data_IF_269995511691
#
_entry.id   IF_269995511691
#
_cell.length_a   1.000
_cell.length_b   1.000
_cell.length_c   1.000
_cell.angle_alpha   90.00
_cell.angle_beta   90.00
_cell.angle_gamma   90.00
#
_symmetry.space_group_name_H-M   'P 1'
#
loop_
_entity.id
_entity.type
_entity.pdbx_description
1 polymer ?
#
# COMPACT_ATOMS: atom_id res chain seq x y z
N UNK A 1 -5.79 -6.10 7.39
CA UNK A 1 -7.13 -6.54 7.45
C UNK A 1 -7.93 -6.35 9.28
N UNK A 2 -7.01 -6.17 10.15
CA UNK A 2 -7.63 -6.53 12.04
C UNK A 2 -7.32 -4.87 12.11
N UNK A 3 -6.38 -4.23 11.23
CA UNK A 3 -6.14 -2.78 11.38
C UNK A 3 -7.43 -2.12 12.07
N UNK A 4 -7.85 -1.30 13.53
CA UNK A 4 -8.87 -0.85 13.45
C UNK A 4 -8.86 0.70 12.75
N UNK A 5 -9.51 1.00 12.36
CA UNK A 5 -10.01 2.82 11.57
C UNK A 5 -11.18 3.24 12.49
N UNK A 6 -11.52 4.69 12.42
CA UNK A 6 -11.78 5.81 13.02
C UNK A 6 -13.49 4.62 13.56
N UNK A 7 -13.87 3.96 12.72
CA UNK A 7 -15.33 3.80 13.23
C UNK A 7 -15.76 2.00 13.54
N UNK A 8 -14.60 1.34 12.20
CA UNK A 8 -14.44 -0.20 11.65
C UNK A 8 -13.32 -0.67 11.39
N UNK A 9 -13.18 -2.20 10.88
CA UNK A 9 -11.96 -2.50 9.83
C UNK A 9 -12.55 -3.72 8.95
N UNK A 10 -11.52 -3.55 8.02
CA UNK A 10 -11.95 -4.23 6.66
C UNK A 10 -12.51 -5.88 7.52
N UNK A 11 -11.97 -6.76 8.37
CA UNK A 11 -12.15 -7.65 8.84
C UNK A 11 -13.72 -7.55 9.43
N UNK A 12 -14.20 -6.60 10.24
CA UNK A 12 -15.69 -6.09 10.36
C UNK A 12 -16.32 -5.82 9.28
N UNK A 13 -15.79 -5.52 8.59
CA UNK A 13 -16.09 -5.44 6.97
C UNK A 13 -16.89 -6.40 6.19
N UNK A 14 -15.81 -7.61 5.80
CA UNK A 14 -16.21 -8.35 5.69
C UNK A 14 -17.17 -9.35 6.08
N UNK A 15 -17.02 -9.62 7.89
CA UNK A 15 -18.33 -10.30 8.32
C UNK A 15 -19.57 -9.48 8.57
N UNK A 16 -19.78 -8.44 8.00
CA UNK A 16 -20.88 -7.69 7.12
C UNK A 16 -21.17 -8.00 6.11
N UNK A 17 -20.67 -9.06 5.11
CA UNK A 17 -21.04 -9.04 3.78
C UNK A 17 -20.14 -8.44 2.51
N UNK A 18 -19.49 -7.80 2.85
CA UNK A 18 -18.61 -6.66 2.23
C UNK A 18 -17.42 -8.05 1.47
N UNK A 19 -17.01 -7.71 0.29
CA UNK A 19 -16.14 -8.67 -0.57
C UNK A 19 -15.05 -8.43 -0.42
N UNK A 20 -14.13 -8.77 1.06
CA UNK A 20 -12.54 -8.23 1.13
C UNK A 20 -12.18 -9.44 1.12
N UNK A 21 -10.63 -9.28 0.10
CA UNK A 21 -9.97 -10.58 0.10
C UNK A 21 -8.42 -9.78 0.49
N UNK A 22 -7.66 -11.20 0.93
CA UNK A 22 -6.40 -10.86 0.71
C UNK A 22 -5.09 -11.69 -0.07
N UNK A 23 -4.58 -10.63 -0.12
CA UNK A 23 -3.86 -10.72 -1.35
C UNK A 23 -2.35 -10.44 -0.93
N UNK A 24 -1.39 -11.27 -1.56
CA UNK A 24 0.02 -11.59 -0.95
C UNK A 24 0.60 -10.47 -2.16
N UNK A 25 0.56 -10.01 -3.20
CA UNK A 25 0.70 -9.51 -4.36
C UNK A 25 -0.08 -8.28 -4.42
N UNK A 26 0.49 -7.38 -5.63
CA UNK A 26 -0.34 -6.40 -5.89
C UNK A 26 -0.99 -7.12 -7.56
N UNK A 27 0.30 -8.13 -7.96
CA UNK A 27 -0.54 -8.89 -8.90
C UNK A 27 -1.76 -9.61 -9.10
N UNK A 28 -1.98 -10.30 -8.10
CA UNK A 28 -3.07 -10.74 -7.54
C UNK A 28 -4.54 -10.52 -7.63
N UNK A 29 -4.12 -8.67 -7.04
CA UNK A 29 -5.22 -8.00 -6.80
C UNK A 29 -5.74 -7.52 -8.36
N UNK A 30 -4.67 -7.54 -9.52
CA UNK A 30 -4.62 -7.14 -11.04
C UNK A 30 -5.14 -8.33 -11.90
N UNK A 31 -4.95 -9.71 -11.26
CA UNK A 31 -5.62 -10.79 -12.04
C UNK A 31 -7.20 -11.05 -11.52
N UNK A 32 -7.50 -10.32 -10.47
CA UNK A 32 -8.88 -10.59 -9.91
C UNK A 32 -9.65 -9.62 -10.41
N UNK A 33 -9.05 -8.61 -10.72
CA UNK A 33 -9.99 -6.91 -11.73
C UNK A 33 -9.71 -7.63 -12.85
N UNK A 34 -8.79 -8.44 -13.29
CA UNK A 34 -9.03 -9.08 -14.72
C UNK A 34 -10.04 -10.13 -15.12
N UNK A 35 -10.17 -10.85 -13.94
CA UNK A 35 -10.88 -12.14 -14.01
C UNK A 35 -12.41 -11.57 -13.92
N UNK A 36 -13.02 -10.24 -13.24
CA UNK A 36 -14.14 -9.74 -12.97
C UNK A 36 -14.42 -8.44 -13.44
N UNK A 37 -13.95 -8.54 -14.60
CA UNK A 37 -14.24 -7.09 -15.45
C UNK A 37 -15.38 -6.08 -14.89
N UNK A 38 -16.66 -6.57 -14.35
CA UNK A 38 -17.67 -6.27 -14.03
C UNK A 38 -17.84 -5.41 -12.71
N UNK A 39 -16.45 -5.39 -12.22
CA UNK A 39 -16.72 -5.29 -10.54
C UNK A 39 -15.74 -4.32 -10.26
N UNK A 40 -15.60 -3.24 -10.07
CA UNK A 40 -14.53 -2.44 -9.53
C UNK A 40 -13.49 -2.82 -8.27
N UNK A 41 -12.64 -3.18 -8.25
CA UNK A 41 -11.32 -4.03 -7.81
C UNK A 41 -10.46 -2.86 -7.19
N UNK A 42 -10.03 -2.97 -5.95
CA UNK A 42 -9.38 -1.85 -4.93
C UNK A 42 -8.41 -2.16 -4.70
N UNK A 43 -7.16 -1.93 -4.54
CA UNK A 43 -5.96 -2.62 -4.19
C UNK A 43 -5.83 -1.24 -3.08
N UNK A 44 -5.22 -1.59 -1.93
CA UNK A 44 -5.11 -0.71 -0.96
C UNK A 44 -3.22 -0.93 -0.52
N UNK A 45 -2.87 0.34 -1.44
CA UNK A 45 -1.91 0.69 -1.45
C UNK A 45 -0.68 0.93 -0.12
N UNK A 46 -0.66 0.47 0.54
CA UNK A 46 -0.07 0.73 1.85
C UNK A 46 1.32 0.46 1.88
N UNK A 47 2.18 1.30 2.34
CA UNK A 47 3.67 0.65 2.95
C UNK A 47 4.25 1.82 2.40
N UNK A 48 5.79 1.92 2.47
CA UNK A 48 6.95 2.70 2.61
C UNK A 48 7.22 2.51 0.99
N UNK A 49 9.03 3.24 0.74
CA UNK A 49 9.11 3.36 -0.74
C UNK A 49 9.54 1.72 -0.87
N UNK A 50 9.63 0.62 -0.91
CA UNK A 50 9.69 -0.74 -0.51
C UNK A 50 8.93 -1.28 -1.45
N UNK A 51 7.51 -0.80 -1.35
CA UNK A 51 6.40 -1.83 -1.75
C UNK A 51 5.91 -0.81 -3.35
N UNK A 52 6.07 0.68 -2.70
CA UNK A 52 5.52 1.58 -3.74
C UNK A 52 6.04 1.30 -5.25
N UNK A 53 7.57 0.89 -5.73
CA UNK A 53 7.71 0.68 -7.05
C UNK A 53 6.86 -0.88 -7.44
N UNK A 54 6.28 -2.21 -6.60
CA UNK A 54 5.81 -3.10 -7.48
C UNK A 54 4.21 -2.67 -7.49
N UNK A 55 3.61 -1.73 -6.82
CA UNK A 55 2.50 -1.00 -7.14
C UNK A 55 2.28 -0.20 -8.03
N UNK A 56 3.22 0.34 -8.45
CA UNK A 56 3.32 1.47 -9.45
C UNK A 56 3.72 0.11 -10.92
N UNK A 57 4.43 -0.49 -11.11
CA UNK A 57 4.40 -1.58 -12.26
C UNK A 57 3.16 -2.64 -12.31
N UNK A 58 1.98 -2.78 -11.44
CA UNK A 58 1.16 -3.45 -11.32
C UNK A 58 -0.21 -2.39 -12.20
N UNK A 59 0.06 -1.09 -11.71
CA UNK A 59 -0.45 0.57 -12.86
C UNK A 59 -0.15 -0.16 -14.31
N UNK A 60 0.95 0.49 -14.58
CA UNK A 60 2.11 -0.05 -15.92
C UNK A 60 1.17 -1.08 -16.40
N UNK A 61 1.41 -2.61 -16.09
CA UNK A 61 0.50 -4.15 -16.46
C UNK A 61 -0.99 -3.92 -16.32
N UNK A 62 -1.74 -3.14 -15.76
CA UNK A 62 -3.35 -2.79 -15.93
C UNK A 62 -3.66 -2.01 -17.28
N UNK A 63 -2.75 -0.64 -17.58
CA UNK A 63 -2.78 -0.08 -18.21
C UNK A 63 -2.46 -0.54 -20.07
N UNK A 64 -0.94 -1.50 -19.91
CA UNK A 64 -0.77 -2.15 -21.11
C UNK A 64 -1.99 -3.20 -21.48
N UNK A 65 -2.70 -4.42 -20.54
CA UNK A 65 -3.70 -5.23 -20.60
C UNK A 65 -4.50 -4.61 -20.49
N UNK A 66 -5.34 -2.76 -20.71
CA UNK A 66 -6.46 -2.17 -20.93
C UNK A 66 -7.21 -3.11 -19.81
N UNK A 67 -7.11 -3.41 -18.68
CA UNK A 67 -7.82 -3.13 -17.43
C UNK A 67 -8.31 -2.14 -16.96
N UNK A 68 -9.41 -2.24 -16.83
CA UNK A 68 -10.32 -0.80 -16.60
C UNK A 68 -10.73 -0.28 -15.70
N UNK A 69 -10.76 -1.60 -14.29
CA UNK A 69 -11.51 -1.51 -13.15
C UNK A 69 -10.48 -2.15 -12.07
N UNK A 70 -9.29 -1.95 -12.12
CA UNK A 70 -8.06 -2.18 -11.18
C UNK A 70 -7.72 -0.51 -10.80
N UNK A 71 -8.20 -0.57 -9.62
CA UNK A 71 -7.89 1.07 -8.42
C UNK A 71 -7.19 0.66 -7.41
N UNK A 72 -6.00 1.94 -6.97
CA UNK A 72 -5.12 1.30 -6.15
C UNK A 72 -5.90 2.46 -5.43
N UNK A 73 -6.42 2.54 -4.28
CA UNK A 73 -6.38 3.44 -2.93
C UNK A 73 -4.83 3.83 -2.50
N UNK A 74 -4.00 4.93 -2.73
CA UNK A 74 -2.81 5.28 -2.48
C UNK A 74 -2.73 5.92 -0.92
N UNK A 75 -2.16 5.19 -0.11
CA UNK A 75 -1.91 5.42 1.53
C UNK A 75 -0.31 5.29 1.48
N UNK A 76 -0.18 5.66 0.37
CA UNK A 76 1.72 5.51 0.50
C UNK A 76 2.20 6.13 1.67
N UNK A 77 3.46 6.14 2.25
CA UNK A 77 4.75 6.84 3.24
C UNK A 77 6.05 7.21 2.66
N UNK A 78 6.02 8.16 2.77
CA UNK A 78 8.15 8.42 2.45
C UNK A 78 8.88 8.05 3.72
N UNK A 79 9.80 7.57 3.96
CA UNK A 79 10.61 7.28 4.82
C UNK A 79 11.18 8.77 5.19
N UNK A 80 12.37 9.22 4.71
CA UNK A 80 13.14 10.50 4.59
C UNK A 80 11.99 11.84 5.41
N UNK A 81 10.69 12.04 5.22
CA UNK A 81 10.23 12.88 5.81
C UNK A 81 9.76 12.26 7.42
N UNK A 82 9.40 11.12 7.55
CA UNK A 82 9.15 11.17 9.05
C UNK A 82 10.60 10.80 9.96
N UNK A 83 11.52 10.68 9.23
CA UNK A 83 12.85 10.84 10.04
C UNK A 83 13.36 12.20 10.53
N UNK A 84 12.92 13.01 9.17
CA UNK A 84 12.97 14.82 9.84
C UNK A 84 11.91 15.25 10.82
N UNK A 85 10.85 14.85 10.57
CA UNK A 85 10.07 14.82 11.81
C UNK A 85 10.04 14.81 13.13
N UNK A 86 10.89 13.48 13.29
CA UNK A 86 11.21 12.39 14.41
C UNK A 86 12.35 14.05 14.78
N UNK A 87 13.46 14.14 14.21
CA UNK A 87 14.54 14.75 14.58
C UNK A 87 14.20 15.98 14.85
N UNK A 88 13.33 16.74 14.06
CA UNK A 88 12.19 18.15 14.85
C UNK A 88 11.83 18.37 15.49
N UNK A 89 11.53 16.91 16.27
CA UNK A 89 10.81 17.19 17.20
C UNK A 89 11.08 17.53 18.47
N UNK A 90 11.97 17.64 18.50
CA UNK A 90 13.03 17.60 20.04
C UNK A 90 12.81 17.05 21.16
N UNK A 91 11.73 15.97 21.01
CA UNK A 91 11.76 15.17 22.09
C UNK A 91 12.29 13.56 22.02
N UNK A 92 13.61 13.57 21.24
CA UNK A 92 14.67 12.13 21.71
C UNK A 92 15.99 12.64 21.28
N UNK A 93 17.13 12.14 22.16
CA UNK A 93 18.14 12.37 22.02
C UNK A 93 18.92 11.54 21.19
N UNK A 94 18.97 12.12 19.96
CA UNK A 94 19.57 10.83 19.17
C UNK A 94 20.84 11.21 18.51
N UNK A 95 21.67 10.31 18.44
CA UNK A 95 23.34 10.20 17.97
C UNK A 95 23.20 9.89 17.10
N UNK A 96 22.70 9.04 16.46
CA UNK A 96 22.52 8.20 15.36
C UNK A 96 21.51 7.19 15.01
N UNK A 97 21.21 7.40 13.48
CA UNK A 97 19.84 6.18 12.86
C UNK A 97 20.35 5.28 12.46
N UNK A 98 19.95 3.86 12.32
CA UNK A 98 20.10 2.73 11.77
C UNK A 98 18.61 3.18 10.79
N UNK A 99 18.97 3.31 9.71
CA UNK A 99 17.94 3.33 8.30
C UNK A 99 17.45 1.91 7.80
N UNK A 100 16.22 1.79 7.46
CA UNK A 100 16.22 0.81 6.58
C UNK A 100 16.47 0.70 5.48
N UNK A 101 17.50 -0.63 5.55
CA UNK A 101 18.30 -1.21 4.29
C UNK A 101 17.34 -1.49 3.08
N UNK A 102 16.24 -2.03 2.89
CA UNK A 102 15.55 -2.03 1.73
C UNK A 102 14.79 -0.89 1.57
N UNK A 103 14.60 0.11 2.13
CA UNK A 103 14.34 1.65 1.49
C UNK A 103 15.18 2.18 1.09
N UNK A 104 16.51 2.01 1.61
CA UNK A 104 17.58 2.53 0.79
C UNK A 104 17.92 1.86 -0.54
N UNK A 105 17.90 0.66 -0.44
CA UNK A 105 17.72 -0.42 -1.92
C UNK A 105 17.33 0.65 -2.98
N UNK A 106 15.72 1.25 -2.63
CA UNK A 106 14.67 2.01 -3.71
C UNK A 106 15.26 3.34 -3.89
N UNK A 107 15.79 4.15 -2.61
CA UNK A 107 15.94 5.61 -2.84
C UNK A 107 17.81 6.00 -3.00
N UNK A 108 18.68 4.90 -2.74
CA UNK A 108 20.03 5.12 -2.05
C UNK A 108 19.79 5.42 -0.69
#
# INVERSE_FOLDING_TARGET
>A
LRVPGSHSSLQKAKAGGADVRVVYSTMDALEIAKGNPAESVIFLGIGFETTTPTIAASILQAEERKIKNYYILSIHKLCPPVIRALLNSGEVKLHGLICPGHVSAIIG
#
